data_IF_400059774232
#
_entry.id   IF_400059774232
#
_cell.length_a   1.000
_cell.length_b   1.000
_cell.length_c   1.000
_cell.angle_alpha   90.00
_cell.angle_beta   90.00
_cell.angle_gamma   90.00
#
_symmetry.space_group_name_H-M   'P 1'
#
loop_
_entity.id
_entity.type
_entity.pdbx_description
1 polymer ?
#
# COMPACT_ATOMS: atom_id res chain seq x y z
N UNK A 1 11.29 -22.63 -32.14
CA UNK A 1 10.59 -21.47 -31.99
C UNK A 1 12.09 -21.00 -31.31
N UNK A 2 12.15 -20.02 -31.78
CA UNK A 2 13.31 -18.97 -31.14
C UNK A 2 12.54 -17.56 -30.54
N UNK A 3 12.73 -17.56 -28.70
CA UNK A 3 12.79 -16.46 -28.31
C UNK A 3 13.47 -15.49 -28.40
N UNK A 4 12.39 -13.91 -28.74
CA UNK A 4 13.65 -13.06 -28.51
C UNK A 4 13.89 -12.44 -27.74
N UNK A 5 14.34 -10.59 -27.36
CA UNK A 5 14.57 -10.51 -26.48
C UNK A 5 13.60 -9.72 -25.16
N UNK A 6 12.71 -9.59 -25.86
CA UNK A 6 11.30 -8.59 -25.43
C UNK A 6 10.71 -10.17 -24.53
N UNK A 7 10.61 -11.22 -25.50
CA UNK A 7 9.77 -12.60 -24.97
C UNK A 7 10.78 -12.53 -23.79
N UNK A 8 11.78 -12.82 -23.76
CA UNK A 8 12.86 -13.32 -21.84
C UNK A 8 12.03 -12.31 -21.22
N UNK A 9 12.09 -10.79 -21.19
CA UNK A 9 11.60 -9.88 -20.47
C UNK A 9 10.57 -9.72 -19.98
N UNK A 10 9.37 -10.42 -20.74
CA UNK A 10 7.95 -10.61 -20.34
C UNK A 10 8.15 -12.12 -19.49
N UNK A 11 8.84 -13.14 -20.15
CA UNK A 11 8.47 -14.51 -19.19
C UNK A 11 9.28 -13.94 -17.73
N UNK A 12 10.12 -13.27 -17.75
CA UNK A 12 10.80 -12.97 -16.53
C UNK A 12 9.48 -12.04 -15.04
N UNK A 13 9.42 -10.63 -16.17
CA UNK A 13 8.89 -10.21 -15.35
C UNK A 13 7.62 -11.40 -14.69
N UNK A 14 6.74 -11.54 -15.97
CA UNK A 14 5.50 -12.43 -15.31
C UNK A 14 6.04 -13.66 -14.20
N UNK A 15 7.31 -14.43 -13.74
CA UNK A 15 7.77 -15.26 -12.82
C UNK A 15 8.04 -14.65 -11.74
N UNK A 16 8.70 -13.32 -11.61
CA UNK A 16 8.67 -12.55 -10.18
C UNK A 16 7.44 -12.07 -9.94
N UNK A 17 6.64 -11.87 -11.08
CA UNK A 17 5.01 -11.03 -10.48
C UNK A 17 4.42 -12.31 -9.97
N UNK A 18 4.59 -13.27 -9.91
CA UNK A 18 3.76 -14.46 -9.83
C UNK A 18 4.30 -14.95 -8.31
N UNK A 19 5.10 -15.04 -8.36
CA UNK A 19 6.35 -15.15 -6.75
C UNK A 19 5.52 -14.25 -5.91
N UNK A 20 5.75 -12.92 -6.05
CA UNK A 20 5.00 -12.15 -5.08
C UNK A 20 3.29 -12.26 -4.69
N UNK A 21 2.55 -12.90 -5.90
CA UNK A 21 1.32 -12.59 -6.38
C UNK A 21 0.85 -13.75 -5.19
N UNK A 22 1.58 -15.02 -5.17
CA UNK A 22 1.60 -15.89 -4.38
C UNK A 22 1.47 -16.00 -3.29
N UNK A 23 3.05 -15.21 -2.75
CA UNK A 23 2.88 -14.62 -1.43
C UNK A 23 2.05 -13.95 -0.94
N UNK A 24 1.58 -12.59 -1.52
CA UNK A 24 0.60 -11.60 -1.15
C UNK A 24 -0.71 -12.34 -1.08
N UNK A 25 -1.18 -13.40 -1.22
CA UNK A 25 -1.89 -14.53 -1.27
C UNK A 25 -2.15 -15.51 -0.12
N UNK A 26 -1.17 -15.97 0.17
CA UNK A 26 -0.85 -16.85 1.47
C UNK A 26 -0.80 -16.10 2.62
N UNK A 27 -0.14 -14.72 2.64
CA UNK A 27 0.43 -14.07 3.77
C UNK A 27 -1.48 -13.07 4.29
N UNK A 28 -1.78 -12.69 2.56
CA UNK A 28 -2.76 -12.36 3.37
C UNK A 28 -4.16 -12.61 3.39
N UNK A 29 -3.99 -14.35 3.29
CA UNK A 29 -4.86 -15.35 4.00
C UNK A 29 -5.15 -15.86 5.24
N UNK A 30 -3.77 -16.18 5.44
CA UNK A 30 -2.63 -16.25 6.95
C UNK A 30 -3.47 -15.33 7.87
N UNK A 31 -3.12 -13.88 7.38
CA UNK A 31 -3.53 -12.78 8.73
C UNK A 31 -5.11 -13.06 8.83
N UNK A 32 -6.09 -14.09 8.35
CA UNK A 32 -7.49 -14.48 9.06
C UNK A 32 -7.55 -15.22 10.67
N UNK A 33 -6.17 -15.98 10.41
CA UNK A 33 -6.17 -16.91 11.69
C UNK A 33 -4.70 -16.52 12.32
N UNK A 34 -3.75 -16.25 11.89
CA UNK A 34 -2.33 -15.94 12.10
C UNK A 34 -2.24 -15.65 13.91
N UNK A 35 -3.46 -14.56 14.02
CA UNK A 35 -3.48 -13.82 15.30
C UNK A 35 -4.18 -14.23 16.04
N UNK A 36 -5.07 -15.67 16.08
CA UNK A 36 -5.87 -16.09 16.98
C UNK A 36 -5.44 -16.55 17.92
N UNK A 37 -5.95 -16.36 19.32
CA UNK A 37 -5.06 -17.06 20.69
C UNK A 37 -4.14 -15.71 20.97
N UNK A 38 -3.65 -15.08 20.34
CA UNK A 38 -2.61 -14.02 20.91
C UNK A 38 -2.59 -12.69 21.44
N UNK A 39 -4.40 -12.33 22.19
CA UNK A 39 -4.81 -11.35 22.72
C UNK A 39 -5.01 -11.97 24.48
N UNK A 40 -4.69 -13.19 24.92
CA UNK A 40 -4.11 -13.35 25.85
C UNK A 40 -2.90 -13.80 26.74
N UNK A 41 -2.77 -12.58 26.55
CA UNK A 41 -1.19 -12.58 27.24
C UNK A 41 -1.15 -12.46 28.52
N UNK A 42 -0.99 -13.43 29.77
CA UNK A 42 -1.00 -13.03 31.10
C UNK A 42 0.07 -11.94 31.18
N UNK A 43 0.66 -10.99 30.52
CA UNK A 43 1.95 -10.19 31.12
C UNK A 43 1.48 -8.53 30.81
N UNK A 44 2.18 -7.55 31.77
CA UNK A 44 1.42 -6.24 32.09
C UNK A 44 2.06 -5.63 30.28
N UNK A 45 1.70 -4.58 29.71
CA UNK A 45 2.01 -3.77 28.67
C UNK A 45 3.30 -3.40 28.51
N UNK A 46 4.27 -3.13 29.39
CA UNK A 46 5.74 -2.99 29.87
C UNK A 46 6.51 -4.27 29.85
N UNK A 47 5.75 -5.09 30.02
CA UNK A 47 6.84 -6.45 30.27
C UNK A 47 6.26 -7.20 28.66
N UNK A 48 5.78 -6.79 28.01
CA UNK A 48 5.49 -7.60 26.20
C UNK A 48 6.80 -6.87 25.29
N UNK A 49 7.22 -8.19 24.76
CA UNK A 49 8.46 -8.13 23.70
C UNK A 49 7.54 -6.80 22.72
N UNK A 50 8.47 -6.42 21.74
CA UNK A 50 7.59 -5.66 20.92
C UNK A 50 6.85 -6.58 19.95
N UNK A 51 7.23 -7.67 19.28
CA UNK A 51 6.37 -9.19 18.62
C UNK A 51 5.50 -9.11 19.53
N UNK A 52 5.29 -9.49 20.78
CA UNK A 52 4.30 -9.52 21.83
C UNK A 52 2.94 -8.65 21.75
N UNK A 53 3.81 -7.03 21.87
CA UNK A 53 2.46 -6.55 21.63
C UNK A 53 2.18 -6.37 20.36
N UNK A 54 2.81 -6.42 19.27
CA UNK A 54 2.42 -5.99 17.87
C UNK A 54 0.86 -7.42 17.52
N UNK A 55 1.61 -8.78 18.01
CA UNK A 55 0.56 -10.07 18.24
C UNK A 55 -0.22 -9.46 18.91
N UNK A 56 -0.56 -9.16 19.92
CA UNK A 56 -1.74 -8.57 20.89
C UNK A 56 -2.75 -7.81 20.15
N UNK A 57 -2.04 -6.74 19.45
CA UNK A 57 -2.70 -5.96 19.02
C UNK A 57 -3.53 -6.11 17.90
N UNK A 58 -3.36 -6.80 16.94
CA UNK A 58 -3.80 -7.98 16.00
C UNK A 58 -4.69 -8.89 16.22
N UNK A 59 -4.34 -9.53 17.36
CA UNK A 59 -5.33 -10.24 18.06
C UNK A 59 -6.42 -9.79 18.68
N UNK A 60 -6.12 -8.45 19.08
CA UNK A 60 -7.20 -7.87 19.96
C UNK A 60 -8.10 -7.02 18.52
N UNK A 61 -7.76 -7.10 17.71
CA UNK A 61 -8.40 -6.06 16.44
C UNK A 61 -8.44 -7.47 15.17
N UNK A 62 -9.25 -8.26 15.32
CA UNK A 62 -9.10 -9.27 14.09
C UNK A 62 -9.58 -8.30 12.82
N UNK A 63 -10.85 -7.95 12.66
CA UNK A 63 -11.04 -7.13 11.77
C UNK A 63 -10.18 -6.23 11.06
N UNK A 64 -8.98 -5.61 11.49
CA UNK A 64 -7.75 -4.95 10.81
C UNK A 64 -6.99 -5.49 10.60
N UNK A 65 -6.50 -7.19 11.25
CA UNK A 65 -5.72 -7.50 10.75
C UNK A 65 -6.54 -8.17 8.92
N UNK A 66 -7.26 -8.60 8.71
CA UNK A 66 -7.95 -9.18 8.13
C UNK A 66 -7.76 -8.13 7.02
N UNK A 67 -8.42 -6.93 7.20
CA UNK A 67 -8.33 -5.54 6.50
C UNK A 67 -6.84 -5.62 5.71
N UNK A 68 -5.87 -5.55 6.57
CA UNK A 68 -4.52 -5.74 5.72
C UNK A 68 -4.38 -6.94 4.85
N UNK A 69 -5.21 -8.21 5.49
CA UNK A 69 -4.64 -9.48 4.32
C UNK A 69 -5.62 -9.16 3.12
N UNK A 70 -6.62 -8.67 3.39
CA UNK A 70 -7.92 -8.25 2.17
C UNK A 70 -7.12 -7.23 1.12
N UNK A 71 -6.00 -6.09 1.61
CA UNK A 71 -5.21 -5.14 0.90
C UNK A 71 -4.10 -6.01 0.17
N UNK A 72 -3.42 -7.05 0.87
CA UNK A 72 -2.47 -7.72 0.10
C UNK A 72 -3.13 -9.18 -1.03
N UNK A 73 -4.18 -9.36 -0.68
CA UNK A 73 -4.72 -10.34 -1.97
C UNK A 73 -5.15 -9.27 -3.38
N UNK A 74 -6.18 -7.91 -2.73
CA UNK A 74 -6.37 -7.02 -3.63
C UNK A 74 -4.93 -6.69 -4.75
N UNK A 75 -3.75 -6.41 -4.00
CA UNK A 75 -2.57 -5.65 -4.41
C UNK A 75 -1.99 -7.01 -5.40
N UNK A 76 -2.33 -8.27 -4.97
CA UNK A 76 -1.62 -9.52 -5.72
C UNK A 76 -2.75 -9.77 -6.74
N UNK A 77 -3.88 -9.54 -6.68
CA UNK A 77 -4.94 -9.87 -7.86
C UNK A 77 -4.52 -8.94 -9.04
N UNK A 78 -4.53 -7.20 -8.29
CA UNK A 78 -3.93 -6.19 -9.68
C UNK A 78 -2.75 -6.51 -10.18
N UNK A 79 -1.61 -7.30 -9.69
CA UNK A 79 -0.60 -7.70 -9.90
C UNK A 79 -0.52 -8.54 -11.20
N UNK A 80 -1.58 -9.61 -10.98
CA UNK A 80 -1.87 -10.70 -12.14
C UNK A 80 -2.43 -10.06 -13.62
N UNK A 81 -3.35 -9.37 -13.28
CA UNK A 81 -3.78 -8.80 -14.42
C UNK A 81 -2.79 -7.49 -15.08
N UNK A 82 -2.07 -7.79 -16.44
CA UNK A 82 -1.04 -6.93 -17.09
C UNK A 82 -1.23 -5.29 -17.23
N UNK A 83 -2.61 -5.48 -17.61
CA UNK A 83 -3.04 -3.45 -17.75
C UNK A 83 -2.94 -3.07 -16.53
N UNK A 84 -2.91 -3.63 -14.86
CA UNK A 84 -2.62 -3.01 -13.83
C UNK A 84 -1.45 -3.29 -13.35
N UNK A 85 -0.83 -3.87 -13.50
CA UNK A 85 0.18 -4.74 -13.05
C UNK A 85 0.92 -3.01 -12.29
N UNK A 86 1.34 -2.62 -12.72
CA UNK A 86 1.50 -0.87 -12.23
C UNK A 86 0.99 -0.35 -10.80
N UNK A 87 0.10 -0.49 -10.99
CA UNK A 87 -1.31 -0.50 -10.05
C UNK A 87 -1.11 -0.69 -8.90
N UNK A 88 -1.30 -2.44 -8.99
CA UNK A 88 -0.92 -3.30 -8.17
C UNK A 88 0.33 -3.47 -7.20
N UNK A 89 1.31 -2.77 -8.32
CA UNK A 89 2.93 -2.92 -7.56
C UNK A 89 2.87 -1.99 -6.99
N UNK A 90 2.29 -0.63 -6.73
CA UNK A 90 2.36 0.67 -5.99
C UNK A 90 1.77 0.38 -5.10
N UNK A 91 0.15 -0.22 -5.03
CA UNK A 91 -0.68 -0.34 -3.53
C UNK A 91 0.05 -1.63 -3.00
N UNK A 92 1.10 -2.67 -3.58
CA UNK A 92 1.61 -3.31 -2.35
C UNK A 92 2.61 -3.09 -2.22
N UNK A 93 3.43 -2.32 -2.87
CA UNK A 93 4.30 -1.39 -2.14
C UNK A 93 4.12 -0.77 -0.59
N UNK A 94 3.08 0.10 -1.09
CA UNK A 94 2.48 0.50 0.77
C UNK A 94 2.13 -0.57 1.49
N UNK A 95 1.76 -1.13 1.29
CA UNK A 95 1.94 -2.43 2.42
C UNK A 95 3.22 -2.75 3.42
N UNK A 96 3.59 -3.26 2.00
CA UNK A 96 4.88 -4.27 2.02
C UNK A 96 5.53 -3.05 2.92
N UNK A 97 5.74 -1.95 2.77
CA UNK A 97 6.34 -0.68 3.56
C UNK A 97 6.04 -0.56 4.66
N UNK A 98 4.92 -0.16 5.39
CA UNK A 98 4.41 -0.66 6.67
C UNK A 98 4.45 -1.85 7.12
N UNK A 99 4.34 -3.35 6.81
CA UNK A 99 4.75 -4.33 6.93
C UNK A 99 6.25 -4.28 7.51
N UNK A 100 7.01 -3.72 6.53
CA UNK A 100 8.78 -3.73 6.77
C UNK A 100 9.19 -3.05 8.08
N UNK A 101 8.67 -1.73 8.09
CA UNK A 101 8.47 -0.83 9.02
C UNK A 101 8.16 -2.12 10.17
N UNK A 102 7.04 -2.26 10.23
CA UNK A 102 6.50 -3.01 11.76
C UNK A 102 7.73 -4.40 12.22
N UNK A 103 7.74 -4.94 11.36
CA UNK A 103 8.78 -5.80 11.75
C UNK A 103 10.09 -5.57 11.94
N UNK A 104 10.87 -4.32 11.37
CA UNK A 104 12.03 -3.45 12.03
C UNK A 104 11.26 -3.05 13.77
N UNK A 105 10.63 -2.18 13.72
CA UNK A 105 10.04 -1.34 15.00
C UNK A 105 9.86 -2.23 16.41
N UNK A 106 9.28 -2.94 16.09
CA UNK A 106 8.52 -4.35 16.85
C UNK A 106 9.80 -5.93 16.92
N UNK A 107 10.64 -5.69 16.12
CA UNK A 107 11.41 -6.85 16.31
C UNK A 107 11.05 -8.45 16.06
N UNK A 108 10.07 -8.36 15.00
CA UNK A 108 9.33 -9.21 14.38
C UNK A 108 10.43 -10.40 14.16
N UNK A 109 10.29 -11.76 13.80
CA UNK A 109 11.28 -12.44 13.51
C UNK A 109 11.51 -12.28 11.87
N UNK A 110 12.83 -12.52 12.22
CA UNK A 110 13.69 -12.24 10.97
C UNK A 110 13.21 -12.95 9.95
N UNK A 111 12.51 -13.68 9.27
CA UNK A 111 12.33 -14.37 8.19
C UNK A 111 11.45 -14.13 7.65
N UNK A 112 10.26 -13.35 8.87
CA UNK A 112 8.98 -12.50 8.06
C UNK A 112 9.84 -11.53 7.16
N UNK A 113 10.71 -10.43 7.94
CA UNK A 113 11.41 -9.66 7.21
C UNK A 113 12.22 -9.60 6.40
N UNK A 114 12.60 -10.70 6.34
CA UNK A 114 13.40 -11.06 5.07
C UNK A 114 12.70 -11.22 3.74
N UNK A 115 11.40 -11.90 3.95
CA UNK A 115 10.21 -12.69 2.89
C UNK A 115 9.86 -11.08 2.32
N UNK A 116 9.27 -10.10 3.28
CA UNK A 116 8.99 -8.99 2.91
C UNK A 116 9.85 -7.88 2.21
N UNK A 117 11.27 -8.00 2.48
CA UNK A 117 12.11 -7.23 2.09
C UNK A 117 12.31 -7.87 0.39
N UNK A 118 12.46 -9.15 0.39
CA UNK A 118 12.19 -9.84 -1.04
C UNK A 118 11.23 -9.24 -2.01
N UNK A 119 9.94 -9.43 -1.49
CA UNK A 119 8.89 -9.19 -1.99
C UNK A 119 9.11 -7.70 -2.35
N UNK A 120 8.87 -7.10 -1.76
CA UNK A 120 9.36 -5.24 -2.14
C UNK A 120 10.36 -5.10 -2.73
N UNK A 121 11.72 -5.64 -2.91
CA UNK A 121 12.74 -5.97 -4.05
C UNK A 121 12.25 -6.53 -5.63
N UNK A 122 11.27 -7.72 -5.68
CA UNK A 122 10.85 -7.70 -6.92
C UNK A 122 9.55 -7.20 -7.14
N UNK A 123 9.07 -6.14 -6.71
CA UNK A 123 8.13 -5.32 -6.96
C UNK A 123 9.14 -3.98 -7.25
N UNK A 124 9.59 -3.93 -6.97
CA UNK A 124 11.00 -2.75 -7.19
C UNK A 124 11.79 -3.12 -8.55
N UNK A 125 11.74 -4.29 -8.98
CA UNK A 125 11.93 -4.55 -10.29
C UNK A 125 11.24 -4.82 -11.44
N UNK A 126 10.29 -5.29 -10.99
CA UNK A 126 8.79 -5.00 -12.17
C UNK A 126 8.49 -3.63 -12.57
N UNK A 127 8.33 -2.62 -11.72
CA UNK A 127 8.44 -1.41 -11.56
C UNK A 127 9.66 -0.91 -12.31
N UNK A 128 10.57 -1.38 -12.48
CA UNK A 128 11.85 -0.56 -13.38
C UNK A 128 11.70 -1.60 -14.82
N UNK A 129 11.57 -2.48 -14.71
CA UNK A 129 11.13 -3.41 -16.28
C UNK A 129 10.16 -2.66 -17.00
N UNK A 130 9.03 -2.20 -16.26
CA UNK A 130 8.03 -1.07 -16.87
C UNK A 130 8.20 0.31 -16.46
N UNK A 131 9.43 0.69 -16.71
CA UNK A 131 9.76 2.47 -16.24
C UNK A 131 9.25 3.46 -17.19
N UNK A 132 9.30 2.93 -18.48
CA UNK A 132 8.86 3.95 -19.77
C UNK A 132 7.11 4.26 -19.56
N UNK A 133 6.60 3.21 -19.02
CA UNK A 133 5.14 3.03 -18.89
C UNK A 133 4.92 4.21 -17.60
N UNK A 134 5.72 4.15 -16.60
CA UNK A 134 5.85 4.43 -15.26
C UNK A 134 6.11 6.35 -15.34
N UNK A 135 6.87 6.47 -16.30
CA UNK A 135 7.30 7.76 -16.53
C UNK A 135 6.29 8.42 -17.13
N UNK A 136 5.58 7.95 -18.40
CA UNK A 136 4.46 8.59 -18.78
C UNK A 136 3.50 8.49 -18.20
N UNK A 137 3.15 7.87 -17.41
CA UNK A 137 2.00 7.82 -16.35
C UNK A 137 1.87 9.07 -15.58
N UNK A 138 3.49 8.76 -14.81
CA UNK A 138 3.31 10.02 -13.93
C UNK A 138 3.81 11.75 -14.87
N UNK A 139 4.37 11.65 -16.04
CA UNK A 139 3.89 13.06 -16.65
C UNK A 139 2.78 13.48 -17.26
N UNK A 140 1.95 11.80 -17.71
CA UNK A 140 0.32 12.51 -18.03
C UNK A 140 -0.42 12.70 -16.45
N UNK A 141 -0.69 12.65 -15.54
CA UNK A 141 -0.89 13.28 -14.00
C UNK A 141 -0.16 14.48 -13.74
N UNK A 142 1.31 14.70 -14.34
CA UNK A 142 1.41 15.93 -13.77
C UNK A 142 1.57 17.06 -15.16
N UNK A 143 0.74 16.77 -16.21
CA UNK A 143 0.74 17.23 -17.67
C UNK A 143 -0.76 18.28 -17.04
N UNK A 144 -0.49 19.24 -16.28
CA UNK A 144 -1.47 20.46 -16.08
C UNK A 144 -2.11 21.56 -17.60
N UNK A 145 -2.96 21.07 -18.51
CA UNK A 145 -3.01 22.06 -19.22
C UNK A 145 -3.42 23.29 -18.67
N UNK A 146 -2.71 24.49 -18.73
CA UNK A 146 -3.24 25.61 -18.45
C UNK A 146 -4.26 26.39 -19.32
N UNK A 147 -5.89 26.13 -18.57
CA UNK A 147 -6.18 27.24 -19.90
C UNK A 147 -6.33 28.50 -19.35
N UNK A 148 -6.10 29.26 -20.52
CA UNK A 148 -5.47 30.96 -20.30
C UNK A 148 -6.67 31.54 -19.82
N UNK A 149 -7.07 31.64 -18.19
CA UNK A 149 -8.32 32.44 -17.72
C UNK A 149 -8.52 33.85 -17.49
N UNK A 150 -8.92 34.65 -17.61
CA UNK A 150 -9.02 36.26 -17.45
C UNK A 150 -8.21 36.07 -15.75
N UNK A 151 -7.42 37.39 -15.35
CA UNK A 151 -7.27 36.90 -14.21
C UNK A 151 -8.37 37.85 -13.40
N UNK A 152 -9.48 38.26 -13.55
CA UNK A 152 -10.62 38.41 -12.72
C UNK A 152 -11.19 36.99 -12.52
N UNK A 153 -11.60 36.40 -13.33
CA UNK A 153 -12.17 35.27 -13.07
C UNK A 153 -11.41 33.95 -12.10
N UNK A 154 -10.07 34.25 -12.29
CA UNK A 154 -9.09 33.58 -11.05
C UNK A 154 -9.13 34.08 -9.86
N UNK A 155 -9.15 35.42 -9.32
CA UNK A 155 -9.86 35.95 -8.18
C UNK A 155 -11.23 35.55 -7.69
N UNK A 156 -11.66 36.12 -8.63
CA UNK A 156 -13.55 35.21 -8.10
C UNK A 156 -13.01 34.00 -7.93
N UNK A 157 -12.49 33.14 -8.87
CA UNK A 157 -12.34 31.79 -7.76
C UNK A 157 -11.80 31.72 -6.54
N UNK A 158 -10.67 32.17 -5.96
CA UNK A 158 -10.09 31.92 -5.00
C UNK A 158 -10.80 32.69 -3.83
N UNK A 159 -11.84 34.14 -3.96
CA UNK A 159 -12.39 34.38 -2.93
C UNK A 159 -13.24 33.78 -2.51
N UNK A 160 -14.10 32.95 -3.79
CA UNK A 160 -15.40 32.00 -3.56
C UNK A 160 -14.66 30.88 -2.82
N UNK A 161 -13.25 30.25 -2.79
CA UNK A 161 -12.68 29.26 -2.16
C UNK A 161 -12.62 29.37 -1.32
N UNK A 162 -12.13 30.69 -0.63
CA UNK A 162 -12.22 31.27 0.58
C UNK A 162 -13.02 30.88 1.47
N UNK A 163 -14.08 31.58 0.97
CA UNK A 163 -15.11 31.51 1.97
C UNK A 163 -15.73 30.24 2.26
N UNK A 164 -15.87 29.08 0.97
CA UNK A 164 -16.51 28.23 1.08
C UNK A 164 -15.20 26.88 2.27
N UNK A 165 -13.90 27.70 2.06
CA UNK A 165 -13.13 27.13 3.26
C UNK A 165 -13.64 27.34 4.54
N UNK A 166 -13.70 28.59 4.79
CA UNK A 166 -14.17 29.45 6.00
C UNK A 166 -15.70 28.55 6.21
N UNK A 167 -16.72 28.54 5.93
CA UNK A 167 -17.67 27.75 5.80
C UNK A 167 -17.70 26.43 6.58
N UNK A 168 -16.75 25.60 5.52
CA UNK A 168 -15.97 23.90 5.82
C UNK A 168 -15.62 23.91 6.77
N UNK A 169 -14.63 24.76 7.28
CA UNK A 169 -14.07 24.75 8.75
C UNK A 169 -14.62 25.16 10.14
N UNK A 170 -15.59 25.87 9.67
CA UNK A 170 -16.54 26.00 10.76
C UNK A 170 -17.51 25.20 11.13
N UNK A 171 -18.12 24.48 9.57
CA UNK A 171 -18.56 22.93 10.33
C UNK A 171 -18.07 22.07 10.61
N UNK A 172 -16.51 21.91 9.96
CA UNK A 172 -15.80 20.54 10.93
C UNK A 172 -15.85 21.09 12.50
N UNK A 173 -15.66 22.35 12.73
CA UNK A 173 -15.69 22.75 14.49
C UNK A 173 -16.57 22.26 14.91
N UNK A 174 -17.61 22.44 14.43
CA UNK A 174 -19.24 22.62 14.92
C UNK A 174 -19.15 20.53 15.38
N UNK A 175 -18.93 20.21 14.23
CA UNK A 175 -19.10 18.78 13.74
C UNK A 175 -18.44 18.09 14.85
N UNK A 176 -17.07 18.23 15.19
CA UNK A 176 -16.02 17.70 15.32
C UNK A 176 -15.84 18.04 17.17
N UNK A 177 -16.15 19.18 17.51
CA UNK A 177 -15.87 19.91 19.03
C UNK A 177 -17.24 19.94 19.84
N UNK A 178 -17.76 20.07 19.20
CA UNK A 178 -19.40 20.43 19.64
C UNK A 178 -20.16 19.31 20.16
N UNK A 179 -19.77 18.44 19.92
CA UNK A 179 -20.25 17.05 19.71
C UNK A 179 -19.66 16.15 21.05
#
# INVERSE_FOLDING_TARGET
MKFDREDKIEIFENAITWIVVFAMFIYGGAKLVQFDGASEINKTVSDMTGMELMWAFYGYSKSYAMTLGIFEIIGGTLMLIKKTRIIGCLFTSTILVNVILQDIYFEVHLGALKAAILYQFLILMILWLNKDKVVQSIKALMNYNKSPLPKYKFMIKLVIAFICFVILRITEYYLTIKL
#
